data_IF_838248704183
#
_entry.id   IF_838248704183
#
_cell.length_a   1.000
_cell.length_b   1.000
_cell.length_c   1.000
_cell.angle_alpha   90.00
_cell.angle_beta   90.00
_cell.angle_gamma   90.00
#
_symmetry.space_group_name_H-M   'P 1'
#
loop_
_entity.id
_entity.type
_entity.pdbx_description
1 polymer ?
#
# COMPACT_ATOMS: atom_id res chain seq x y z
N UNK A 1 9.52 -13.77 1.47
CA UNK A 1 9.09 -12.11 1.90
C UNK A 1 7.98 -11.74 1.85
N UNK A 2 7.65 -11.12 3.18
CA UNK A 2 6.03 -10.30 3.83
C UNK A 2 5.72 -9.48 2.27
N UNK A 3 4.63 -9.79 2.20
CA UNK A 3 3.96 -8.43 1.14
C UNK A 3 2.37 -7.79 1.62
N UNK A 4 2.15 -6.71 1.53
CA UNK A 4 0.77 -6.19 1.32
C UNK A 4 -0.55 -6.79 0.43
N UNK A 5 -1.13 -7.80 0.52
CA UNK A 5 -1.94 -8.32 -0.29
C UNK A 5 -3.14 -7.72 0.13
N UNK A 6 -4.32 -7.52 -1.33
CA UNK A 6 -5.08 -6.64 -1.04
C UNK A 6 -6.68 -7.83 -0.98
N UNK A 7 -7.43 -8.01 -0.16
CA UNK A 7 -9.23 -8.89 -0.42
C UNK A 7 -9.91 -7.63 -0.71
N UNK A 8 -10.80 -7.65 -2.01
CA UNK A 8 -11.47 -6.91 -2.50
C UNK A 8 -12.69 -6.87 -2.22
N UNK A 9 -12.68 -8.16 -1.72
CA UNK A 9 -14.62 -8.52 -1.22
C UNK A 9 -14.80 -8.11 0.17
N UNK A 10 -13.58 -7.99 1.01
CA UNK A 10 -13.71 -7.30 2.22
C UNK A 10 -13.48 -5.70 2.52
N UNK A 11 -12.97 -4.72 1.35
CA UNK A 11 -13.01 -3.96 1.43
C UNK A 11 -14.28 -2.29 1.28
N UNK A 12 -14.81 -2.06 2.42
CA UNK A 12 -16.08 -0.92 2.69
C UNK A 12 -15.56 0.03 2.14
N UNK A 13 -13.79 0.49 2.03
CA UNK A 13 -13.98 1.90 1.22
C UNK A 13 -14.03 3.03 2.55
N UNK A 14 -13.67 2.65 3.62
CA UNK A 14 -13.16 3.35 5.27
C UNK A 14 -12.80 4.49 5.49
N UNK A 15 -11.90 4.28 4.31
CA UNK A 15 -10.53 5.21 4.55
C UNK A 15 -9.42 4.86 5.47
N UNK A 16 -9.63 4.08 6.65
CA UNK A 16 -9.14 4.17 7.93
C UNK A 16 -7.52 3.61 7.48
N UNK A 17 -7.03 3.21 6.33
CA UNK A 17 -6.01 2.60 6.37
C UNK A 17 -4.72 3.92 5.37
N UNK A 18 -5.87 4.81 4.92
CA UNK A 18 -5.13 6.24 4.88
C UNK A 18 -4.93 7.11 5.71
N UNK A 19 -5.93 7.33 6.70
CA UNK A 19 -5.71 8.10 7.69
C UNK A 19 -4.37 7.27 8.47
N UNK A 20 -4.51 6.05 9.02
CA UNK A 20 -3.75 5.26 9.94
C UNK A 20 -2.54 5.44 9.15
N UNK A 21 -2.15 5.54 7.68
CA UNK A 21 -0.81 5.79 6.84
C UNK A 21 -0.56 6.82 6.94
N UNK A 22 -0.86 8.23 6.63
CA UNK A 22 -0.68 9.70 7.06
C UNK A 22 -0.28 9.68 8.66
N UNK A 23 -0.88 9.19 9.61
CA UNK A 23 -0.72 8.90 10.94
C UNK A 23 0.73 8.49 11.38
N UNK A 24 0.81 7.42 10.87
CA UNK A 24 2.18 6.38 10.95
C UNK A 24 3.28 7.64 10.25
N UNK A 25 3.37 8.30 9.47
CA UNK A 25 4.21 9.23 8.48
C UNK A 25 4.53 10.62 9.02
N UNK A 26 3.48 11.27 9.93
CA UNK A 26 3.55 12.06 10.33
C UNK A 26 5.01 12.48 11.90
N UNK A 27 4.82 13.76 12.39
CA UNK A 27 6.02 13.75 13.16
C UNK A 27 5.14 13.28 14.40
N UNK A 28 4.73 13.43 15.01
CA UNK A 28 3.83 13.36 16.49
C UNK A 28 3.66 12.33 16.52
N UNK A 29 3.09 11.52 15.38
CA UNK A 29 2.46 10.32 15.22
C UNK A 29 1.09 10.08 15.71
N UNK A 30 0.00 10.81 16.07
CA UNK A 30 -0.69 11.09 17.01
C UNK A 30 -1.88 12.05 16.17
N UNK A 31 -3.06 10.98 16.26
CA UNK A 31 -3.99 11.80 14.77
C UNK A 31 -4.73 13.49 15.18
N UNK A 32 -4.52 13.96 16.32
CA UNK A 32 -5.13 15.15 16.51
C UNK A 32 -3.79 16.12 16.82
N UNK A 33 -2.35 15.60 16.82
CA UNK A 33 -1.86 16.41 16.64
C UNK A 33 -1.47 16.19 15.22
N UNK A 34 -1.19 15.52 14.20
CA UNK A 34 -1.01 15.29 12.94
C UNK A 34 -1.97 16.10 11.73
N UNK A 35 -3.17 16.78 12.62
CA UNK A 35 -4.20 17.47 11.78
C UNK A 35 -3.22 19.01 11.87
N UNK A 36 -2.78 19.15 12.81
CA UNK A 36 -2.24 20.34 13.00
C UNK A 36 -0.90 20.67 12.32
N UNK A 37 -0.12 19.51 12.25
CA UNK A 37 1.41 19.42 11.60
C UNK A 37 1.58 20.50 10.00
N UNK A 38 2.85 20.86 9.85
CA UNK A 38 2.62 21.96 8.84
C UNK A 38 4.47 21.17 8.67
N UNK A 39 4.43 20.61 7.15
CA UNK A 39 3.38 20.21 6.86
C UNK A 39 2.59 19.17 6.46
N UNK A 40 1.20 18.63 6.25
CA UNK A 40 0.02 18.35 6.65
C UNK A 40 0.90 16.97 6.08
N UNK A 41 0.39 15.47 7.10
CA UNK A 41 1.27 14.24 6.67
C UNK A 41 0.86 13.66 5.59
N UNK A 42 1.08 12.93 4.63
CA UNK A 42 0.54 12.46 3.47
C UNK A 42 0.41 10.91 3.38
N UNK A 43 -0.59 10.59 2.98
CA UNK A 43 -1.06 8.86 2.92
C UNK A 43 -0.32 8.66 1.94
N UNK A 44 0.41 7.50 1.71
CA UNK A 44 0.67 6.84 0.67
C UNK A 44 0.31 5.33 0.25
N UNK A 45 -0.84 5.01 0.38
CA UNK A 45 -1.81 4.31 -0.35
C UNK A 45 -3.18 5.14 -0.70
N UNK A 46 -4.20 4.53 -1.37
CA UNK A 46 -5.34 5.84 -2.11
C UNK A 46 -6.17 4.64 -2.46
N UNK A 47 -7.10 5.19 -1.68
CA UNK A 47 -8.49 3.88 -1.85
C UNK A 47 -9.68 4.86 -2.67
N UNK A 48 -9.85 3.75 -4.30
CA UNK A 48 -10.28 4.68 -5.02
C UNK A 48 -12.14 3.51 -5.09
N UNK A 49 -12.65 4.28 -5.79
CA UNK A 49 -13.59 3.35 -6.21
C UNK A 49 -14.25 3.69 -7.58
N UNK A 50 -13.88 2.34 -7.87
CA UNK A 50 -14.39 1.95 -9.16
C UNK A 50 -15.28 0.80 -9.45
N UNK A 51 -16.70 1.46 -10.22
CA UNK A 51 -17.99 0.35 -10.67
C UNK A 51 -18.02 0.28 -9.16
N UNK A 52 -18.68 -1.14 -8.76
CA UNK A 52 -19.11 -1.03 -7.32
C UNK A 52 -17.51 -1.64 -6.63
N UNK A 53 -16.66 -1.67 -6.94
CA UNK A 53 -15.87 -2.31 -5.81
C UNK A 53 -15.11 -0.91 -5.44
N UNK A 54 -14.51 -0.85 -3.90
CA UNK A 54 -13.33 -0.52 -3.50
C UNK A 54 -12.49 -0.81 -3.41
N UNK A 55 -11.32 -0.16 -4.08
CA UNK A 55 -9.88 -0.83 -4.00
C UNK A 55 -8.90 -0.18 -3.36
N UNK A 56 -8.00 -0.32 -2.28
CA UNK A 56 -6.73 0.22 -1.83
C UNK A 56 -5.86 -0.05 -2.86
N UNK A 57 -5.28 0.90 -3.31
CA UNK A 57 -3.76 1.36 -4.22
C UNK A 57 -3.06 1.42 -3.33
N UNK A 58 -2.15 0.47 -3.47
CA UNK A 58 -0.82 1.00 -2.83
C UNK A 58 0.64 0.35 -3.40
N UNK A 59 1.85 1.33 -3.02
CA UNK A 59 2.76 0.60 -4.10
C UNK A 59 3.38 -1.11 -4.14
N UNK A 60 3.24 -1.43 -5.22
CA UNK A 60 3.59 -3.18 -5.34
C UNK A 60 5.09 -3.40 -4.97
N UNK A 61 5.83 -2.24 -4.82
CA UNK A 61 7.71 -2.88 -4.61
C UNK A 61 7.87 -3.41 -6.15
N UNK A 62 7.68 -2.88 -7.52
CA UNK A 62 8.05 -3.57 -8.63
C UNK A 62 9.17 -3.93 -8.72
N UNK A 63 9.41 -5.00 -9.36
CA UNK A 63 10.43 -5.65 -9.60
C UNK A 63 11.53 -4.91 -10.77
N UNK A 64 11.48 -4.42 -11.77
CA UNK A 64 11.79 -3.69 -12.71
C UNK A 64 11.01 -2.19 -12.53
N UNK A 65 11.50 -1.60 -11.01
CA UNK A 65 10.48 -0.44 -10.50
C UNK A 65 10.94 1.00 -11.78
N UNK A 66 9.75 1.44 -12.13
CA UNK A 66 10.07 2.73 -13.06
C UNK A 66 10.51 3.85 -12.76
N UNK A 67 9.93 3.67 -11.28
CA UNK A 67 10.19 4.66 -10.37
C UNK A 67 11.94 4.95 -9.95
N UNK A 68 12.50 4.13 -9.74
CA UNK A 68 13.81 3.89 -9.34
C UNK A 68 14.50 4.19 -10.92
N UNK A 69 14.14 3.60 -12.24
CA UNK A 69 15.05 3.90 -13.24
C UNK A 69 14.65 5.45 -13.44
N UNK A 70 13.99 6.24 -13.88
CA UNK A 70 13.50 7.20 -13.98
C UNK A 70 13.96 8.20 -12.86
N UNK A 71 14.87 7.72 -11.82
CA UNK A 71 15.31 8.69 -10.69
C UNK A 71 16.71 9.28 -11.33
N UNK A 72 16.76 10.50 -11.61
CA UNK A 72 18.16 10.78 -12.01
C UNK A 72 19.24 11.13 -10.71
N UNK A 73 18.76 11.43 -9.88
CA UNK A 73 19.54 11.45 -8.68
C UNK A 73 19.49 10.42 -7.37
N UNK A 74 19.40 8.97 -8.07
CA UNK A 74 19.00 7.93 -7.07
C UNK A 74 18.47 8.43 -5.49
N UNK A 75 17.52 9.29 -5.83
CA UNK A 75 16.60 9.03 -4.58
C UNK A 75 15.54 7.93 -4.30
N UNK A 76 15.09 7.40 -5.63
CA UNK A 76 14.66 5.94 -5.67
C UNK A 76 15.05 5.62 -5.59
N UNK A 77 15.62 4.49 -5.18
CA UNK A 77 16.62 3.17 -4.90
C UNK A 77 15.62 1.73 -4.28
N UNK A 78 16.35 0.94 -5.33
CA UNK A 78 15.80 -0.33 -4.91
C UNK A 78 16.93 -1.70 -4.20
N UNK A 79 16.60 -1.98 -2.93
CA UNK A 79 17.62 -2.87 -1.91
C UNK A 79 17.76 -3.88 -2.71
N UNK A 80 18.74 -4.20 -2.97
CA UNK A 80 19.15 -5.46 -3.35
C UNK A 80 18.44 -7.00 -3.24
N UNK A 81 18.82 -7.17 -1.48
CA UNK A 81 18.43 -8.21 -0.67
C UNK A 81 16.91 -7.99 -0.36
N UNK A 82 16.31 -7.13 -0.39
CA UNK A 82 15.09 -6.76 0.10
C UNK A 82 14.40 -6.92 -0.97
N UNK A 83 14.37 -6.47 -2.31
CA UNK A 83 13.73 -5.80 -3.27
C UNK A 83 13.07 -4.64 -3.02
N UNK A 84 12.68 -4.15 -1.63
CA UNK A 84 12.03 -2.86 -1.23
C UNK A 84 12.53 -1.43 -2.63
N UNK A 85 11.56 -0.77 -2.63
CA UNK A 85 12.14 0.59 -3.67
C UNK A 85 11.53 1.23 -2.54
N UNK A 86 13.15 1.96 -1.82
CA UNK A 86 13.08 3.30 -0.89
C UNK A 86 12.70 4.26 -1.41
N UNK A 87 13.12 5.33 -0.87
CA UNK A 87 12.76 7.06 -0.87
C UNK A 87 13.89 7.80 -0.32
N UNK A 88 15.09 8.49 -0.64
CA UNK A 88 15.71 9.25 0.16
C UNK A 88 15.48 10.55 -0.06
N UNK A 89 14.73 11.47 0.74
CA UNK A 89 14.14 12.62 1.26
C UNK A 89 15.62 13.81 0.81
N UNK A 90 16.33 13.85 1.07
CA UNK A 90 17.82 14.40 1.34
C UNK A 90 18.14 14.48 -0.24
N UNK A 91 18.08 13.20 -0.76
CA UNK A 91 18.52 13.51 -2.26
C UNK A 91 17.49 13.55 -3.44
N UNK A 92 16.14 13.67 -2.66
CA UNK A 92 15.01 14.44 -3.93
C UNK A 92 15.27 15.78 -3.98
N UNK A 93 15.27 16.21 -5.28
CA UNK A 93 15.37 17.56 -6.02
C UNK A 93 13.76 17.58 -6.14
N UNK A 94 12.31 17.00 -6.34
CA UNK A 94 11.10 17.46 -6.26
C UNK A 94 10.89 17.49 -8.17
N UNK A 95 11.49 16.56 -8.96
CA UNK A 95 11.84 16.49 -10.54
C UNK A 95 10.26 16.14 -10.70
N UNK A 96 9.46 14.91 -10.05
CA UNK A 96 8.00 14.38 -10.20
C UNK A 96 8.03 13.21 -11.60
N UNK A 97 9.64 12.96 -11.91
CA UNK A 97 9.63 11.59 -13.26
C UNK A 97 9.04 10.56 -12.14
N UNK A 98 9.29 10.32 -11.01
CA UNK A 98 8.63 8.87 -10.13
C UNK A 98 7.08 9.09 -10.41
N UNK A 99 6.47 10.14 -10.43
CA UNK A 99 5.36 10.18 -9.86
C UNK A 99 4.30 10.04 -11.75
N UNK A 100 4.73 10.47 -12.51
CA UNK A 100 4.52 10.21 -14.00
C UNK A 100 4.68 8.78 -14.36
N UNK A 101 5.88 8.16 -13.92
CA UNK A 101 6.18 6.59 -14.50
C UNK A 101 5.38 5.52 -13.81
N UNK A 102 5.13 5.82 -12.59
CA UNK A 102 4.36 4.50 -11.63
C UNK A 102 2.95 4.29 -12.34
N UNK A 103 3.20 3.56 -12.90
CA UNK A 103 1.86 2.28 -13.46
C UNK A 103 0.65 2.32 -12.73
N UNK A 104 0.89 2.59 -11.02
CA UNK A 104 -0.42 2.32 -10.08
C UNK A 104 -0.93 3.71 -9.77
N UNK A 105 -0.07 4.76 -10.29
CA UNK A 105 -0.87 6.39 -9.61
C UNK A 105 -0.17 6.75 -8.27
N UNK A 106 0.57 5.82 -7.70
CA UNK A 106 0.67 5.62 -5.90
C UNK A 106 1.71 6.13 -5.88
N UNK A 107 2.69 7.24 -6.52
CA UNK A 107 3.63 8.16 -5.65
C UNK A 107 2.96 9.71 -5.61
N UNK A 108 2.89 9.70 -4.41
CA UNK A 108 2.25 11.26 -4.46
C UNK A 108 3.32 12.19 -4.32
N UNK A 109 3.37 13.47 -4.27
CA UNK A 109 3.75 15.03 -4.23
C UNK A 109 3.76 15.37 -2.55
N UNK A 110 4.51 15.53 -1.84
CA UNK A 110 4.91 16.73 -1.10
C UNK A 110 5.46 18.44 -1.25
N UNK A 111 4.66 18.96 -1.79
CA UNK A 111 5.16 20.70 -2.30
C UNK A 111 5.61 21.33 -1.51
N UNK A 112 5.54 21.44 -0.63
CA UNK A 112 5.81 22.31 0.56
C UNK A 112 6.94 21.70 0.71
N UNK A 113 7.74 21.00 0.67
CA UNK A 113 9.31 19.92 1.28
C UNK A 113 9.71 19.75 -0.24
N UNK A 114 9.11 20.04 -1.46
CA UNK A 114 9.08 19.34 -2.87
C UNK A 114 9.86 17.99 -3.11
N UNK A 115 9.25 17.09 -2.03
CA UNK A 115 9.85 15.79 -2.16
C UNK A 115 8.86 14.86 -2.96
N UNK A 116 8.99 13.98 -3.19
CA UNK A 116 7.78 12.81 -3.81
C UNK A 116 7.54 11.84 -2.12
N UNK A 117 6.69 11.29 -2.27
CA UNK A 117 5.98 10.26 -1.16
C UNK A 117 5.56 9.08 -1.79
N UNK A 118 6.16 7.85 -1.10
CA UNK A 118 5.64 6.66 -1.59
C UNK A 118 5.71 5.96 -0.25
N UNK A 119 5.20 4.73 -0.40
CA UNK A 119 4.69 3.51 0.59
C UNK A 119 6.68 2.89 0.69
N UNK A 120 6.72 2.84 2.14
CA UNK A 120 7.73 2.29 2.14
C UNK A 120 7.74 0.90 3.27
N UNK A 121 6.42 0.84 3.30
CA UNK A 121 6.00 -0.65 4.04
C UNK A 121 6.14 -0.79 5.13
N UNK A 122 6.43 0.43 6.28
CA UNK A 122 6.43 1.29 7.20
C UNK A 122 7.66 -0.08 8.23
N UNK A 123 8.76 0.00 7.99
CA UNK A 123 10.16 -0.46 8.11
C UNK A 123 10.16 -1.30 9.56
N UNK A 124 9.35 -0.32 10.44
CA UNK A 124 9.97 0.32 12.08
C UNK A 124 8.74 -0.21 12.32
N UNK A 125 7.74 -0.95 11.97
CA UNK A 125 6.63 -2.00 12.01
C UNK A 125 6.84 -3.33 11.58
N UNK A 126 6.48 -4.09 13.15
CA UNK A 126 5.83 -5.24 12.42
C UNK A 126 5.10 -5.92 11.67
N UNK A 127 3.87 -4.88 11.16
CA UNK A 127 2.60 -4.84 10.73
C UNK A 127 2.51 -3.21 10.55
N UNK A 128 2.88 -3.64 9.01
CA UNK A 128 2.01 -1.56 8.37
C UNK A 128 1.11 -1.23 9.03
N UNK A 129 0.81 0.45 9.35
CA UNK A 129 -0.17 0.51 9.96
C UNK A 129 -1.54 1.01 9.64
N UNK A 130 -1.32 0.59 8.14
CA UNK A 130 -3.01 0.29 7.07
C UNK A 130 -3.09 -0.83 7.63
N UNK A 131 -2.19 -1.68 7.27
CA UNK A 131 -2.91 -3.09 7.74
C UNK A 131 -3.54 -3.25 9.30
N UNK A 132 -2.90 -3.33 10.22
CA UNK A 132 -2.90 -3.05 11.89
C UNK A 132 -4.76 -2.46 11.60
N UNK A 133 -4.69 -1.11 11.15
CA UNK A 133 -5.59 -0.18 10.86
C UNK A 133 -6.99 -0.77 10.06
N UNK A 134 -6.91 -1.82 9.79
CA UNK A 134 -8.10 -2.08 8.75
C UNK A 134 -9.02 -2.96 9.75
N UNK A 135 -10.14 -2.38 9.38
CA UNK A 135 -11.14 -2.91 10.37
C UNK A 135 -11.78 -4.23 9.74
N UNK A 136 -11.89 -4.55 8.59
CA UNK A 136 -12.86 -5.37 7.72
C UNK A 136 -11.13 -6.97 7.23
N UNK A 137 -10.08 -6.51 7.39
CA UNK A 137 -9.08 -7.10 7.09
C UNK A 137 -8.47 -7.39 5.53
N UNK A 138 -9.26 -6.64 5.15
CA UNK A 138 -9.04 -5.77 3.71
C UNK A 138 -7.67 -6.15 2.99
N UNK A 139 -6.74 -5.40 4.00
CA UNK A 139 -5.40 -5.39 3.86
C UNK A 139 -4.94 -6.70 4.64
N UNK A 140 -3.98 -7.33 3.69
CA UNK A 140 -3.48 -8.22 4.75
C UNK A 140 -1.78 -8.50 4.61
N UNK A 141 -0.93 -8.57 5.49
CA UNK A 141 0.74 -8.61 5.40
C UNK A 141 0.53 -9.90 5.94
N UNK A 142 1.02 -10.78 4.42
CA UNK A 142 1.64 -12.08 4.76
C UNK A 142 2.65 -12.82 3.88
N UNK A 143 3.21 -13.92 3.67
CA UNK A 143 4.18 -14.26 2.81
C UNK A 143 3.05 -14.72 1.37
N UNK A 144 3.46 -14.86 0.73
CA UNK A 144 2.98 -14.73 -1.06
C UNK A 144 2.26 -16.33 -0.47
N UNK A 145 3.31 -17.29 -0.65
CA UNK A 145 2.42 -18.57 -0.74
C UNK A 145 1.18 -18.84 0.73
N UNK A 146 1.54 -18.57 1.62
CA UNK A 146 0.68 -18.22 2.78
C UNK A 146 -0.71 -17.69 2.37
N UNK A 147 -0.63 -16.25 1.63
CA UNK A 147 -1.69 -15.74 1.45
C UNK A 147 -2.53 -16.43 0.10
N UNK A 148 -1.76 -17.21 -0.70
CA UNK A 148 -2.08 -17.73 -1.79
C UNK A 148 -2.94 -19.49 -1.35
N UNK A 149 -2.50 -19.38 -0.67
CA UNK A 149 -2.91 -21.57 0.08
C UNK A 149 -4.30 -20.68 0.94
N UNK A 150 -4.54 -19.47 1.63
CA UNK A 150 -5.61 -18.93 2.49
C UNK A 150 -6.50 -18.86 0.91
N UNK A 151 -6.33 -18.36 -0.04
CA UNK A 151 -7.29 -18.02 -1.20
C UNK A 151 -7.58 -19.05 -1.55
N UNK A 152 -6.93 -19.95 -1.85
CA UNK A 152 -7.53 -21.57 -2.72
C UNK A 152 -8.21 -22.09 -1.77
N UNK A 153 -8.02 -22.15 -0.46
CA UNK A 153 -8.91 -23.17 0.65
C UNK A 153 -9.81 -22.46 0.47
N UNK A 154 -10.85 -20.71 0.53
CA UNK A 154 -11.57 -20.58 0.66
C UNK A 154 -12.61 -20.82 -0.92
N UNK A 155 -11.76 -20.82 -1.74
CA UNK A 155 -12.11 -21.41 -3.17
C UNK A 155 -12.93 -22.46 -3.81
N UNK A 156 -11.80 -23.23 -3.20
CA UNK A 156 -12.57 -24.94 -2.55
C UNK A 156 -13.18 -25.35 -2.08
N UNK A 157 -13.82 -24.18 -0.37
CA UNK A 157 -14.81 -24.58 -0.25
C UNK A 157 -16.20 -24.00 -1.02
N UNK A 158 -16.53 -23.21 -1.51
CA UNK A 158 -17.13 -22.59 -2.57
C UNK A 158 -17.45 -23.68 -3.39
N UNK A 159 -16.56 -24.29 -4.62
CA UNK A 159 -16.86 -25.23 -4.93
C UNK A 159 -17.11 -26.42 -4.66
N UNK A 160 -16.70 -26.65 -3.51
CA UNK A 160 -17.44 -28.37 -2.71
C UNK A 160 -18.71 -27.80 -2.80
N UNK A 161 -19.28 -26.66 -1.73
CA UNK A 161 -20.64 -26.44 -1.59
C UNK A 161 -21.34 -26.11 -2.51
N UNK A 162 -21.05 -25.40 -3.89
CA UNK A 162 -21.82 -25.83 -4.86
C UNK A 162 -22.04 -27.29 -5.46
N UNK A 163 -21.13 -27.57 -5.43
CA UNK A 163 -21.04 -28.85 -6.04
C UNK A 163 -21.97 -29.93 -5.39
N UNK A 164 -22.00 -29.97 -4.20
CA UNK A 164 -23.34 -30.44 -3.21
C UNK A 164 -24.86 -30.01 -3.33
N UNK A 165 -24.21 -28.90 -3.08
CA UNK A 165 -25.98 -28.32 -3.55
C UNK A 165 -26.43 -28.62 -5.03
N UNK A 166 -25.84 -29.27 -6.25
CA UNK A 166 -26.27 -29.39 -7.22
C UNK A 166 -26.75 -31.08 -7.14
N UNK A 167 -25.92 -31.92 -6.79
CA UNK A 167 -26.46 -32.97 -6.02
C UNK A 167 -27.73 -33.70 -5.36
N UNK A 168 -28.44 -32.40 -4.71
CA UNK A 168 -29.80 -32.10 -3.95
C UNK A 168 -30.88 -31.78 -3.89
N UNK A 169 -30.71 -31.49 -5.57
CA UNK A 169 -31.47 -30.65 -6.47
C UNK A 169 -32.08 -31.74 -7.43
#
# INVERSE_FOLDING_TARGET
>A
MKEIFVRLDRCTGCHTCELACAVEHSTSKSLFAAIAEKPVPRKRLYVEHVLEHKLPLLCRQCEDAPCVQACRTGAMSQDALTRLVGHDPDKCIGCWMCTMVCPYGVVGRQLERRIAVKCDRCPDLEVPACVAACPTKALVYAEEEEFSRSVRRVAAAELAEGYVTAQTS
#
